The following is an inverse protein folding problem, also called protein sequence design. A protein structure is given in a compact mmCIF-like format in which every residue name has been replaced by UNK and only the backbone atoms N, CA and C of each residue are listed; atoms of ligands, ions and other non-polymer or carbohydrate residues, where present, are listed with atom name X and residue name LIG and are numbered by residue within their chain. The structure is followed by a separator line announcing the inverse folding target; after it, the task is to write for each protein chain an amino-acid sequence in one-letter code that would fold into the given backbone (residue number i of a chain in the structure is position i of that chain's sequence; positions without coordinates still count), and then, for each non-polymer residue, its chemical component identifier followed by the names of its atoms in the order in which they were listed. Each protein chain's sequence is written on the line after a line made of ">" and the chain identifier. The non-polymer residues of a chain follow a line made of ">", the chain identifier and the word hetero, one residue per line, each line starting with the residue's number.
data_IF_236439799019
#
_entry.id   IF_236439799019
#
_cell.length_a   1.000
_cell.length_b   1.000
_cell.length_c   1.000
_cell.angle_alpha   90.00
_cell.angle_beta   90.00
_cell.angle_gamma   90.00
#
_symmetry.space_group_name_H-M   'P 1'
#
loop_
_entity.id
_entity.type
_entity.pdbx_description
1 polymer ?
#
# COMPACT_ATOMS: atom_id res chain seq x y z
N UNK A 1 6.74 13.68 -3.48
CA UNK A 1 5.24 12.56 -4.22
C UNK A 1 6.29 12.56 -5.52
N UNK A 2 6.20 11.64 -6.57
CA UNK A 2 6.69 11.94 -7.94
C UNK A 2 5.49 10.87 -9.07
N UNK A 3 5.76 9.81 -8.26
CA UNK A 3 4.18 8.92 -9.31
C UNK A 3 3.12 8.64 -8.88
N UNK A 4 2.94 8.91 -7.04
CA UNK A 4 1.74 8.56 -7.04
C UNK A 4 0.79 10.03 -6.10
N UNK A 5 -0.45 10.35 -6.05
CA UNK A 5 -0.73 11.49 -5.45
C UNK A 5 -2.06 10.88 -4.28
N UNK A 6 -2.22 11.82 -2.99
CA UNK A 6 -2.88 11.58 -2.30
C UNK A 6 -4.22 11.03 -2.31
N UNK A 7 -4.97 11.55 -3.71
CA UNK A 7 -5.98 11.04 -4.18
C UNK A 7 -6.14 9.86 -4.87
N UNK A 8 -5.15 9.02 -5.48
CA UNK A 8 -5.16 7.73 -5.86
C UNK A 8 -5.31 6.89 -4.23
N UNK A 9 -4.29 7.72 -3.55
CA UNK A 9 -5.10 6.60 -1.79
C UNK A 9 -6.19 6.70 -1.35
N UNK A 10 -6.58 7.79 -1.47
CA UNK A 10 -8.26 7.74 -0.72
C UNK A 10 -9.23 7.27 -1.82
N UNK A 11 -8.83 7.07 -3.05
CA UNK A 11 -10.04 6.31 -3.99
C UNK A 11 -10.06 5.26 -3.85
N UNK A 12 -11.12 4.54 -3.58
CA UNK A 12 -12.22 3.49 -3.49
C UNK A 12 -13.37 3.23 -4.29
N UNK A 13 -13.64 2.62 -5.26
CA UNK A 13 -14.94 2.17 -5.59
C UNK A 13 -16.28 1.49 -4.88
N UNK A 14 -15.75 0.88 -3.69
CA UNK A 14 -16.74 0.14 -3.20
C UNK A 14 -17.46 1.61 -2.29
N UNK A 15 -16.08 2.69 -1.85
CA UNK A 15 -16.83 3.91 -0.97
C UNK A 15 -17.59 4.81 -2.29
N UNK A 16 -17.50 4.63 -3.25
CA UNK A 16 -18.13 5.39 -4.12
C UNK A 16 -19.74 4.96 -4.53
N UNK A 17 -19.76 3.57 -4.46
CA UNK A 17 -20.74 2.93 -4.76
C UNK A 17 -22.09 2.64 -3.49
N UNK A 18 -21.09 2.59 -2.51
CA UNK A 18 -21.85 3.25 -1.16
C UNK A 18 -22.38 4.19 -0.23
N UNK A 19 -21.60 5.16 -0.74
CA UNK A 19 -21.81 6.79 -0.63
C UNK A 19 -20.76 7.08 1.02
N UNK A 20 -19.76 6.01 1.23
CA UNK A 20 -19.11 6.58 2.00
C UNK A 20 -17.66 7.48 1.85
N UNK A 21 -18.06 8.38 2.50
CA UNK A 21 -17.06 9.58 2.50
C UNK A 21 -15.26 8.61 3.16
N UNK A 22 -14.35 8.35 1.74
CA UNK A 22 -13.11 7.99 2.48
C UNK A 22 -11.90 8.88 2.67
N UNK A 23 -12.21 10.35 2.77
CA UNK A 23 -10.98 11.18 2.35
C UNK A 23 -10.16 10.88 3.79
N UNK A 24 -8.89 10.78 3.59
CA UNK A 24 -7.45 10.53 4.62
C UNK A 24 -7.75 11.83 5.66
N UNK A 25 -8.12 11.59 6.88
CA UNK A 25 -8.04 12.97 7.93
C UNK A 25 -6.25 13.83 7.89
N UNK A 26 -6.77 15.21 7.86
CA UNK A 26 -5.45 15.77 8.26
C UNK A 26 -4.56 14.94 8.64
N UNK A 27 -4.80 14.21 10.13
CA UNK A 27 -3.43 14.21 10.84
C UNK A 27 -2.95 12.35 10.17
N UNK A 28 -3.50 12.37 9.22
CA UNK A 28 -2.57 10.96 8.66
C UNK A 28 -2.33 11.25 7.49
N UNK A 29 -2.42 12.18 6.72
CA UNK A 29 -1.69 12.90 5.30
C UNK A 29 -0.31 12.55 5.61
N UNK A 30 0.34 12.87 6.52
CA UNK A 30 1.76 12.82 6.60
C UNK A 30 2.04 11.08 6.81
N UNK A 31 1.13 10.43 7.02
CA UNK A 31 1.59 8.49 6.45
C UNK A 31 1.52 8.42 5.22
N UNK A 32 0.95 8.93 4.73
CA UNK A 32 0.62 8.43 3.21
C UNK A 32 1.63 9.34 2.70
N UNK A 33 2.19 10.53 2.56
CA UNK A 33 3.41 11.09 2.04
C UNK A 33 4.58 10.26 2.00
N UNK A 34 4.58 9.92 3.42
CA UNK A 34 5.86 8.80 4.03
C UNK A 34 5.84 7.50 3.08
N UNK A 35 4.90 6.94 2.95
CA UNK A 35 4.50 5.91 2.22
C UNK A 35 4.95 6.27 0.76
N UNK A 36 4.76 7.09 0.19
CA UNK A 36 4.65 7.59 -1.15
C UNK A 36 6.28 7.65 -0.98
N UNK A 37 6.44 8.46 -1.03
CA UNK A 37 7.94 9.19 -0.57
C UNK A 37 8.90 8.16 -0.37
N UNK A 38 8.95 7.48 0.60
CA UNK A 38 10.20 6.41 0.99
C UNK A 38 9.83 4.88 0.24
N UNK A 39 8.92 4.52 -0.62
CA UNK A 39 8.34 3.01 -0.45
C UNK A 39 8.19 3.28 -1.73
N UNK A 40 6.53 3.68 -2.12
CA UNK A 40 6.12 3.95 -3.63
C UNK A 40 6.87 4.55 -4.81
N UNK A 41 7.40 5.53 -4.84
CA UNK A 41 8.17 6.47 -5.29
C UNK A 41 9.51 5.37 -5.75
N UNK A 42 10.64 5.35 -4.61
CA UNK A 42 11.35 4.40 -4.86
C UNK A 42 11.29 2.64 -5.68
N UNK A 43 9.75 2.19 -5.32
CA UNK A 43 9.61 0.58 -5.83
C UNK A 43 9.45 1.20 -7.21
N UNK A 44 8.32 2.19 -7.72
CA UNK A 44 8.21 2.80 -9.09
C UNK A 44 9.19 3.27 -9.80
N UNK A 45 10.40 4.05 -9.43
CA UNK A 45 11.57 4.10 -10.08
C UNK A 45 12.64 2.79 -10.70
N UNK A 46 12.29 1.90 -9.55
CA UNK A 46 12.93 1.10 -10.24
C UNK A 46 11.98 0.03 -11.20
N UNK A 47 11.24 0.10 -10.94
CA UNK A 47 10.34 -0.83 -11.86
C UNK A 47 9.90 -0.25 -12.94
N UNK A 48 10.13 1.04 -13.45
CA UNK A 48 9.67 1.71 -14.40
C UNK A 48 9.23 1.31 -15.68
N UNK A 49 7.89 0.95 -14.94
CA UNK A 49 6.47 0.60 -15.63
C UNK A 49 5.45 1.43 -14.53
N UNK A 50 4.19 1.59 -15.55
CA UNK A 50 2.95 2.08 -14.29
C UNK A 50 2.56 0.58 -12.77
N UNK A 51 2.33 1.44 -12.13
CA UNK A 51 1.98 0.60 -10.80
C UNK A 51 0.62 1.52 -10.23
N UNK A 52 -0.16 0.61 -9.95
CA UNK A 52 -1.68 0.89 -9.79
C UNK A 52 -2.13 0.99 -8.51
N UNK A 53 -3.22 1.44 -7.87
CA UNK A 53 -3.74 1.35 -6.11
C UNK A 53 -4.83 0.90 -6.28
N UNK A 54 -5.10 -0.55 -5.92
CA UNK A 54 -6.23 -0.73 -5.46
C UNK A 54 -6.78 -0.83 -4.62
N UNK A 55 -6.49 -0.04 -3.19
CA UNK A 55 -6.81 0.06 -2.10
C UNK A 55 -5.37 0.46 -1.16
N UNK A 56 -5.91 1.96 -1.00
CA UNK A 56 -4.94 2.55 0.11
C UNK A 56 -5.23 2.72 1.44
N UNK A 57 -5.86 4.32 1.71
CA UNK A 57 -6.73 4.39 3.25
C UNK A 57 -7.89 3.95 3.21
N UNK A 58 -8.22 2.94 3.73
CA UNK A 58 -9.79 2.99 4.15
C UNK A 58 -10.50 3.84 5.66
N UNK A 59 -11.11 4.11 5.81
CA UNK A 59 -11.64 4.86 7.05
C UNK A 59 -12.72 3.53 7.92
N UNK A 60 -12.84 3.79 8.95
CA UNK A 60 -13.38 2.80 9.71
C UNK A 60 -14.57 2.14 8.93
N UNK A 61 -15.55 3.21 8.34
CA UNK A 61 -16.80 2.47 7.53
C UNK A 61 -16.52 1.66 6.53
N UNK A 62 -15.31 2.00 5.47
CA UNK A 62 -15.33 1.21 4.58
C UNK A 62 -14.63 0.14 4.70
N UNK A 63 -13.30 0.42 5.67
CA UNK A 63 -12.85 -1.25 6.16
C UNK A 63 -13.65 -1.74 6.45
N UNK A 64 -14.80 -1.97 7.52
CA UNK A 64 -15.62 -2.93 7.60
C UNK A 64 -16.67 -2.96 6.41
N UNK A 65 -17.19 -2.69 5.81
CA UNK A 65 -17.68 -2.91 4.23
C UNK A 65 -16.82 -3.74 3.46
N UNK A 66 -15.68 -3.80 3.27
CA UNK A 66 -14.51 -4.76 2.65
C UNK A 66 -14.63 -5.62 3.20
N UNK A 67 -14.70 -6.37 4.27
CA UNK A 67 -14.34 -7.16 5.59
C UNK A 67 -12.83 -7.03 5.91
N UNK A 68 -11.91 -6.05 6.36
CA UNK A 68 -10.95 -5.97 6.50
C UNK A 68 -11.03 -6.23 8.02
N UNK A 69 -9.68 -6.73 8.12
CA UNK A 69 -9.63 -6.62 9.82
C UNK A 69 -9.59 -5.57 10.57
N UNK A 70 -9.74 -5.65 11.93
CA UNK A 70 -10.05 -4.35 12.91
C UNK A 70 -8.73 -3.37 13.04
N UNK A 71 -7.60 -4.26 13.13
CA UNK A 71 -5.96 -3.82 13.15
C UNK A 71 -5.46 -3.45 11.37
N UNK A 72 -6.23 -3.53 10.62
CA UNK A 72 -5.77 -3.24 9.04
C UNK A 72 -5.10 -2.07 9.42
N UNK A 73 -3.85 -2.20 8.50
CA UNK A 73 -2.89 -1.12 8.12
C UNK A 73 -3.18 -0.26 7.06
N UNK A 74 -4.47 -0.06 6.87
CA UNK A 74 -5.18 0.49 5.65
C UNK A 74 -5.85 1.34 6.44
N UNK A 75 -6.00 1.40 7.97
CA UNK A 75 -6.37 2.41 8.66
C UNK A 75 -5.86 3.45 9.66
N UNK A 76 -4.53 3.30 9.12
CA UNK A 76 -3.75 4.12 9.87
C UNK A 76 -3.14 3.62 11.22
N UNK A 77 -3.71 2.59 11.56
CA UNK A 77 -3.70 1.81 12.93
C UNK A 77 -1.85 1.87 13.45
N UNK A 78 -1.65 2.75 14.45
CA UNK A 78 -0.12 2.78 15.43
C UNK A 78 0.52 3.14 14.10
N UNK A 79 0.42 4.78 13.62
CA UNK A 79 1.03 5.46 12.51
C UNK A 79 1.09 4.59 11.64
N UNK A 80 0.84 3.66 10.82
CA UNK A 80 0.66 3.08 9.72
C UNK A 80 -0.15 3.98 8.60
N UNK A 81 0.85 3.31 7.48
CA UNK A 81 0.03 3.25 5.79
C UNK A 81 0.41 2.05 5.42
N UNK A 82 -0.92 1.64 4.29
CA UNK A 82 -0.92 0.26 3.60
C UNK A 82 -1.25 1.12 2.09
N UNK A 83 -0.75 0.02 1.20
CA UNK A 83 -1.27 0.16 -0.27
C UNK A 83 -1.36 -1.18 -0.58
N UNK A 84 -2.65 -1.67 -1.20
CA UNK A 84 -2.36 -3.06 -2.40
C UNK A 84 -2.37 -2.63 -3.78
N UNK A 85 -0.86 -2.59 -3.94
CA UNK A 85 -0.59 -2.26 -5.45
C UNK A 85 -0.92 -3.56 -6.39
N UNK A 86 -0.88 -3.23 -7.82
CA UNK A 86 -0.47 -4.24 -8.77
C UNK A 86 -0.13 -3.86 -10.32
N UNK A 87 0.25 -4.10 -11.05
CA UNK A 87 1.15 -3.67 -12.68
C UNK A 87 -0.24 -3.61 -13.13
N UNK A 88 -1.59 -4.21 -13.25
CA UNK A 88 -2.79 -4.34 -13.71
C UNK A 88 -2.32 -5.43 -15.37
N UNK A 89 -1.19 -6.35 -15.28
CA UNK A 89 -1.01 -7.29 -16.39
C UNK A 89 -0.77 -9.08 -16.01
N UNK A 90 -1.56 -8.98 -14.99
CA UNK A 90 -1.00 -10.39 -14.07
C UNK A 90 -0.40 -11.06 -13.17
N UNK A 91 -0.47 -12.20 -12.97
CA UNK A 91 0.16 -12.62 -11.59
C UNK A 91 1.38 -12.78 -11.77
N UNK A 92 1.90 -12.96 -13.22
CA UNK A 92 3.58 -12.99 -13.58
C UNK A 92 4.32 -11.95 -13.69
N UNK A 93 3.52 -10.58 -14.10
CA UNK A 93 3.89 -9.13 -13.68
C UNK A 93 4.18 -8.72 -12.41
N UNK A 94 2.88 -9.07 -11.65
CA UNK A 94 3.07 -9.32 -9.94
C UNK A 94 4.17 -9.49 -9.56
N UNK A 95 4.51 -10.75 -9.78
CA UNK A 95 5.70 -11.66 -9.39
C UNK A 95 6.46 -10.87 -9.39
N UNK A 96 7.07 -10.50 -10.57
CA UNK A 96 8.00 -9.79 -10.97
C UNK A 96 8.52 -8.65 -10.14
N UNK A 97 6.74 -7.63 -9.91
CA UNK A 97 7.10 -6.50 -8.86
C UNK A 97 7.87 -6.88 -7.90
N UNK A 98 7.04 -8.09 -7.57
CA UNK A 98 7.30 -8.48 -5.90
C UNK A 98 8.82 -8.50 -5.34
N UNK A 99 9.44 -9.31 -6.53
CA UNK A 99 10.58 -9.51 -6.37
C UNK A 99 11.74 -8.39 -6.45
N UNK A 100 11.37 -7.53 -7.02
CA UNK A 100 11.79 -6.00 -7.10
C UNK A 100 11.77 -5.87 -5.88
N UNK A 101 10.52 -5.61 -5.17
CA UNK A 101 10.56 -5.26 -4.28
C UNK A 101 11.20 -5.88 -2.79
N UNK A 102 11.04 -6.61 -2.98
CA UNK A 102 12.17 -7.71 -1.85
C UNK A 102 13.63 -7.58 -1.94
N UNK A 103 14.03 -7.54 -3.30
CA UNK A 103 15.72 -6.98 -3.22
C UNK A 103 15.54 -5.76 -2.70
N UNK A 104 15.21 -4.66 -2.99
CA UNK A 104 15.20 -3.46 -2.20
C UNK A 104 15.34 -3.31 -0.96
N UNK A 105 14.15 -4.08 -0.37
CA UNK A 105 14.02 -4.51 1.00
C UNK A 105 15.36 -5.17 1.45
N UNK A 106 15.87 -5.95 0.99
CA UNK A 106 16.99 -7.06 1.25
C UNK A 106 18.06 -6.62 1.14
N UNK A 107 18.44 -5.80 0.25
CA UNK A 107 19.65 -4.56 -0.13
C UNK A 107 19.83 -3.35 0.98
N UNK A 108 18.25 -3.20 1.55
CA UNK A 108 18.18 -1.74 2.54
C UNK A 108 18.18 -0.62 1.82
N UNK A 109 17.71 -0.32 0.44
CA UNK A 109 17.31 0.51 -0.50
C UNK A 109 15.81 1.30 0.15
N UNK A 110 15.40 0.21 0.87
CA UNK A 110 13.68 0.70 1.27
C UNK A 110 13.69 0.02 2.72
N UNK A 111 12.50 0.33 3.06
CA UNK A 111 12.03 0.06 4.79
C UNK A 111 10.93 -0.35 4.52
N UNK A 112 9.74 -1.72 4.94
CA UNK A 112 8.90 -1.43 4.73
C UNK A 112 8.01 -2.07 6.37
N UNK A 113 6.98 -2.09 6.35
CA UNK A 113 6.82 -2.91 7.71
C UNK A 113 6.14 -4.07 7.35
N UNK A 114 5.37 -4.52 6.25
CA UNK A 114 5.20 -5.85 5.12
C UNK A 114 5.04 -5.50 4.42
N UNK A 115 5.45 -6.42 3.25
CA UNK A 115 5.21 -6.86 1.80
C UNK A 115 4.92 -8.24 1.76
N UNK A 116 3.57 -8.09 1.05
CA UNK A 116 2.77 -9.38 1.37
C UNK A 116 2.55 -9.74 -0.13
N UNK A 117 2.78 -11.31 -0.74
CA UNK A 117 2.00 -11.53 -1.73
C UNK A 117 0.68 -12.35 -1.09
N UNK A 118 -0.33 -11.19 -2.08
CA UNK A 118 -1.80 -11.58 -1.67
C UNK A 118 -2.18 -12.30 -2.88
N UNK A 119 -2.73 -13.61 -2.28
CA UNK A 119 -3.83 -14.58 -3.50
C UNK A 119 -2.73 -14.87 -4.72
N UNK A 120 -1.75 -15.47 -4.31
CA UNK A 120 -1.06 -15.74 -5.43
C UNK A 120 -0.53 -14.65 -6.36
N UNK A 121 -0.26 -13.24 -5.75
CA UNK A 121 0.13 -12.67 -6.65
C UNK A 121 -1.12 -11.81 -7.65
N UNK A 122 -2.54 -11.82 -6.63
CA UNK A 122 -3.21 -11.41 -7.20
C UNK A 122 -2.97 -9.65 -7.25
N UNK A 123 -2.36 -9.44 -6.33
CA UNK A 123 -1.97 -8.35 -5.35
C UNK A 123 -1.53 -7.92 -4.73
N UNK A 124 -0.13 -7.42 -4.51
CA UNK A 124 0.51 -6.78 -3.55
C UNK A 124 0.52 -5.90 -2.48
N UNK A 125 0.78 -6.28 -1.57
CA UNK A 125 0.80 -5.86 -0.33
C UNK A 125 1.84 -4.73 0.58
N UNK A 126 1.91 -3.52 0.69
CA UNK A 126 3.25 -3.03 1.28
C UNK A 126 2.57 -1.84 2.32
N UNK A 127 3.06 -1.93 3.98
CA UNK A 127 2.85 -0.92 4.72
C UNK A 127 4.48 -0.13 5.04
N UNK A 128 4.15 0.81 5.72
CA UNK A 128 4.74 1.71 6.30
C UNK A 128 4.65 1.87 7.43
N UNK A 129 5.65 2.64 8.83
CA UNK A 129 5.50 3.11 10.13
C UNK A 129 5.97 4.02 10.12
N UNK A 130 5.56 5.07 10.52
CA UNK A 130 6.20 6.89 10.42
C UNK A 130 6.87 6.73 11.63
N UNK A 131 6.60 6.18 12.54
CA UNK A 131 7.37 6.17 13.66
C UNK A 131 7.29 4.50 14.46
N UNK A 132 8.63 4.43 14.86
CA UNK A 132 9.11 3.07 15.65
C UNK A 132 9.73 1.92 14.70
N UNK A 133 10.00 0.87 14.80
CA UNK A 133 10.67 0.20 14.14
C UNK A 133 9.52 -0.46 12.90
N UNK A 134 9.90 -0.49 11.22
CA UNK A 134 9.80 -1.34 10.40
C UNK A 134 10.44 -2.63 10.07
N UNK A 135 9.61 -3.89 10.47
CA UNK A 135 9.87 -5.31 10.19
C UNK A 135 10.40 -5.41 9.41
N UNK A 136 10.29 -5.34 8.37
CA UNK A 136 10.55 -5.73 6.53
C UNK A 136 10.14 -7.06 6.65
N UNK A 137 8.82 -7.56 7.11
CA UNK A 137 8.10 -8.86 7.17
C UNK A 137 7.98 -8.71 5.47
N UNK A 138 8.08 -10.23 5.22
CA UNK A 138 7.62 -10.53 3.64
C UNK A 138 7.18 -12.08 3.86
N UNK A 139 5.85 -11.65 3.32
CA UNK A 139 5.32 -13.00 3.47
C UNK A 139 4.21 -13.15 2.18
N UNK A 140 3.60 -14.65 2.28
CA UNK A 140 2.49 -14.65 1.43
C UNK A 140 1.25 -15.46 1.79
N UNK A 141 0.15 -14.74 1.60
CA UNK A 141 -1.19 -15.23 1.99
C UNK A 141 -2.36 -15.25 1.17
#
# INVERSE_FOLDING_TARGET
>A
MKYFTIKEMEFSAVAEAKGITNKIPPKFIKNYVELIDKVLDPIRAQYTNPIYVNSGYRCKELNEAVGGVETSQHTCINNSAAADITTNKGREANKVLFHIIKNLIQTGQIKVDQLINENNYMWIHVSYKIYGKNRNQILAL
#
